data_IF_869330103498
#
_entry.id   IF_869330103498
#
_cell.length_a   1.000
_cell.length_b   1.000
_cell.length_c   1.000
_cell.angle_alpha   90.00
_cell.angle_beta   90.00
_cell.angle_gamma   90.00
#
_symmetry.space_group_name_H-M   'P 1'
#
loop_
_entity.id
_entity.type
_entity.pdbx_description
1 polymer ?
#
# COMPACT_ATOMS: atom_id res chain seq x y z
N UNK A 1 -37.99 24.91 4.90
CA UNK A 1 -37.25 24.28 3.86
C UNK A 1 -36.68 22.78 4.99
N UNK A 2 -37.11 21.69 4.60
CA UNK A 2 -37.25 20.28 5.32
C UNK A 2 -35.97 19.35 4.39
N UNK A 3 -35.88 20.02 3.04
CA UNK A 3 -34.64 19.17 2.45
C UNK A 3 -34.10 19.94 1.42
N UNK A 4 -32.98 19.35 0.98
CA UNK A 4 -32.36 20.01 -0.18
C UNK A 4 -31.65 18.83 -1.23
N UNK A 5 -32.29 19.24 -2.31
CA UNK A 5 -31.59 18.91 -3.33
C UNK A 5 -31.04 19.48 -4.08
N UNK A 6 -29.40 18.71 -4.66
CA UNK A 6 -27.99 19.11 -5.26
C UNK A 6 -28.26 18.98 -6.50
N UNK A 7 -27.77 19.65 -6.84
CA UNK A 7 -27.47 19.24 -8.55
C UNK A 7 -26.14 19.52 -9.26
N UNK A 8 -25.70 18.84 -10.52
CA UNK A 8 -24.41 18.86 -11.07
C UNK A 8 -23.39 18.39 -10.13
N UNK A 9 -23.57 17.58 -9.36
CA UNK A 9 -22.49 16.59 -8.72
C UNK A 9 -21.61 15.88 -8.96
N UNK A 10 -22.15 15.44 -10.60
CA UNK A 10 -21.37 14.82 -11.66
C UNK A 10 -19.70 15.08 -12.01
N UNK A 11 -19.49 16.86 -11.75
CA UNK A 11 -18.40 17.11 -12.06
C UNK A 11 -17.45 17.30 -10.90
N UNK A 12 -16.34 17.98 -11.59
CA UNK A 12 -15.17 18.08 -10.90
C UNK A 12 -14.67 18.55 -9.20
N UNK A 13 -16.48 19.43 -9.31
CA UNK A 13 -16.63 20.02 -7.77
C UNK A 13 -16.84 19.09 -6.97
N UNK A 14 -15.04 19.17 -5.82
CA UNK A 14 -15.60 18.16 -4.57
C UNK A 14 -16.71 18.45 -3.76
N UNK A 15 -17.66 18.78 -3.91
CA UNK A 15 -18.49 18.84 -3.04
C UNK A 15 -18.18 19.30 -1.67
N UNK A 16 -17.71 20.46 -1.94
CA UNK A 16 -17.34 21.34 -0.86
C UNK A 16 -19.02 22.57 -0.78
N UNK A 17 -19.63 22.62 -1.47
CA UNK A 17 -20.89 23.42 -1.20
C UNK A 17 -22.11 22.69 -0.52
N UNK A 18 -21.55 21.09 -0.82
CA UNK A 18 -22.73 20.65 0.67
C UNK A 18 -22.78 20.34 1.57
N UNK A 19 -20.85 20.36 1.90
CA UNK A 19 -20.40 20.54 3.10
C UNK A 19 -20.85 22.22 3.60
N UNK A 20 -20.95 22.87 3.12
CA UNK A 20 -20.99 24.44 3.75
C UNK A 20 -22.67 24.65 3.68
N UNK A 21 -23.45 24.16 2.78
CA UNK A 21 -24.84 24.31 2.82
C UNK A 21 -25.63 23.58 4.26
N UNK A 22 -25.03 22.03 4.61
CA UNK A 22 -25.02 21.80 5.57
C UNK A 22 -24.80 21.87 6.87
N UNK A 23 -23.80 22.30 6.96
CA UNK A 23 -23.20 23.26 8.47
C UNK A 23 -24.04 24.82 8.73
N UNK A 24 -24.09 25.43 7.49
CA UNK A 24 -24.93 26.49 7.97
C UNK A 24 -26.56 26.55 8.00
N UNK A 25 -27.11 25.54 7.41
CA UNK A 25 -28.51 25.42 7.43
C UNK A 25 -28.72 24.19 8.42
N UNK A 26 -28.26 23.37 8.63
CA UNK A 26 -28.93 22.05 9.00
C UNK A 26 -29.83 21.26 8.82
N UNK A 27 -29.89 21.36 7.40
CA UNK A 27 -31.36 20.44 6.68
C UNK A 27 -30.16 19.61 5.88
N UNK A 28 -30.54 18.26 5.90
CA UNK A 28 -30.74 16.74 5.53
C UNK A 28 -30.66 17.16 3.75
N UNK A 29 -29.54 17.40 3.02
CA UNK A 29 -29.38 16.41 1.56
C UNK A 29 -30.38 15.73 1.24
N UNK A 30 -31.48 15.24 -0.09
CA UNK A 30 -32.30 14.39 -0.05
C UNK A 30 -31.55 13.35 -1.20
N UNK A 31 -31.53 14.57 -2.35
CA UNK A 31 -31.42 14.07 -3.59
C UNK A 31 -30.07 14.25 -4.26
N UNK A 32 -29.33 14.29 -5.05
CA UNK A 32 -28.16 14.60 -6.16
C UNK A 32 -28.76 14.39 -7.54
N UNK A 33 -28.47 15.37 -8.11
CA UNK A 33 -28.28 15.29 -9.41
C UNK A 33 -26.83 15.07 -10.11
N UNK A 34 -26.80 14.00 -10.79
CA UNK A 34 -25.44 13.20 -11.33
C UNK A 34 -24.69 13.37 -12.83
N UNK A 35 -25.81 14.32 -13.34
CA UNK A 35 -26.18 14.68 -14.70
C UNK A 35 -27.54 15.29 -15.12
N UNK A 36 -27.65 15.37 -16.31
CA UNK A 36 -28.51 16.25 -17.44
C UNK A 36 -29.95 15.77 -17.52
N UNK A 37 -29.63 14.63 -17.51
CA UNK A 37 -31.07 13.42 -18.06
C UNK A 37 -32.18 13.23 -17.03
N UNK A 38 -33.24 13.05 -17.30
CA UNK A 38 -34.12 13.28 -16.27
C UNK A 38 -34.56 12.19 -15.42
N UNK A 39 -33.36 10.69 -15.57
CA UNK A 39 -33.48 9.83 -14.85
C UNK A 39 -32.13 9.89 -13.83
N UNK A 40 -31.10 11.28 -14.07
CA UNK A 40 -29.76 11.39 -13.32
C UNK A 40 -29.86 11.82 -12.11
N UNK A 41 -31.50 11.70 -11.40
CA UNK A 41 -31.68 11.81 -9.79
C UNK A 41 -31.68 10.82 -9.18
N UNK A 42 -30.53 10.82 -8.17
CA UNK A 42 -30.00 10.05 -7.70
C UNK A 42 -30.60 10.12 -6.02
N UNK A 43 -30.37 9.43 -4.91
CA UNK A 43 -30.65 9.12 -3.38
C UNK A 43 -29.15 10.12 -3.35
N UNK A 44 -29.23 10.99 -2.43
CA UNK A 44 -27.84 11.64 -1.49
C UNK A 44 -27.44 10.80 -1.07
N UNK A 45 -26.05 10.04 -0.87
CA UNK A 45 -25.41 9.29 -0.03
C UNK A 45 -24.21 9.78 0.75
N UNK A 46 -23.98 10.32 2.13
CA UNK A 46 -23.30 11.66 2.51
C UNK A 46 -21.95 10.35 2.72
N UNK A 47 -21.86 9.56 2.46
CA UNK A 47 -20.83 8.71 2.85
C UNK A 47 -19.87 8.89 1.75
N UNK A 48 -20.59 8.43 0.59
CA UNK A 48 -19.87 8.75 -0.83
C UNK A 48 -19.44 10.19 -1.05
N UNK A 49 -20.43 10.71 -0.87
CA UNK A 49 -19.66 12.19 -0.61
C UNK A 49 -18.42 12.94 -0.10
N UNK A 50 -18.47 12.23 1.14
CA UNK A 50 -17.09 12.46 1.81
C UNK A 50 -15.92 11.47 1.54
N UNK A 51 -16.28 10.16 1.25
CA UNK A 51 -15.15 9.74 0.36
C UNK A 51 -14.61 11.24 -0.85
N UNK A 52 -15.62 10.85 -1.78
CA UNK A 52 -15.27 11.75 -3.16
C UNK A 52 -14.23 13.20 -2.54
N UNK A 53 -14.87 13.67 -1.19
CA UNK A 53 -14.43 15.01 -0.95
C UNK A 53 -12.67 14.66 -0.01
N UNK A 54 -12.80 13.64 0.31
CA UNK A 54 -11.26 13.10 0.94
C UNK A 54 -10.47 12.25 0.31
N UNK A 55 -10.72 12.06 -1.06
CA UNK A 55 -10.18 11.39 -2.17
C UNK A 55 -9.63 9.73 -1.98
N UNK A 56 -10.70 9.10 -1.39
CA UNK A 56 -10.51 8.00 -0.74
C UNK A 56 -11.53 6.86 -1.91
N UNK A 57 -12.17 7.80 -3.19
CA UNK A 57 -12.51 6.71 -4.12
C UNK A 57 -11.84 5.24 -4.72
N UNK A 58 -10.52 5.74 -4.64
CA UNK A 58 -9.29 5.07 -4.86
C UNK A 58 -9.49 3.29 -4.43
N UNK A 59 -9.96 3.57 -3.06
CA UNK A 59 -9.58 2.76 -1.88
C UNK A 59 -10.40 1.15 -1.59
N UNK A 60 -11.57 2.00 -2.38
CA UNK A 60 -12.64 1.09 -2.60
C UNK A 60 -12.65 0.08 -3.66
N UNK A 61 -12.18 1.18 -4.82
CA UNK A 61 -11.59 -0.09 -6.28
C UNK A 61 -11.03 -0.78 -6.17
N UNK A 62 -9.26 -0.54 -5.07
CA UNK A 62 -8.41 -1.46 -5.46
C UNK A 62 -8.98 -2.49 -4.14
N UNK A 63 -9.93 -2.15 -3.14
CA UNK A 63 -10.40 -3.36 -2.33
C UNK A 63 -11.14 -4.39 -3.39
N UNK A 64 -12.32 -3.72 -4.03
CA UNK A 64 -13.00 -4.56 -5.32
C UNK A 64 -11.60 -5.45 -5.66
N UNK A 65 -11.27 -4.96 -6.48
CA UNK A 65 -10.17 -6.24 -7.38
C UNK A 65 -9.23 -6.33 -6.52
N UNK A 66 -9.08 -6.41 -5.28
CA UNK A 66 -8.19 -7.28 -4.38
C UNK A 66 -8.99 -8.53 -4.09
N UNK A 67 -10.13 -8.53 -3.95
CA UNK A 67 -11.58 -9.65 -3.96
C UNK A 67 -11.27 -10.76 -4.20
N UNK A 68 -10.50 -11.09 -5.54
CA UNK A 68 -10.03 -12.21 -5.94
C UNK A 68 -9.23 -13.07 -5.19
N UNK A 69 -8.31 -12.80 -4.52
CA UNK A 69 -7.03 -13.51 -4.14
C UNK A 69 -6.51 -13.36 -3.02
N UNK A 70 -6.38 -12.28 -2.08
CA UNK A 70 -6.08 -12.02 -1.23
C UNK A 70 -7.09 -11.43 0.42
N UNK A 71 -6.83 -12.32 2.03
CA UNK A 71 -7.50 -12.33 2.78
C UNK A 71 -7.51 -10.68 2.61
N UNK A 72 -8.85 -10.32 2.71
CA UNK A 72 -9.47 -9.05 2.69
C UNK A 72 -8.67 -8.22 4.02
N UNK A 73 -8.43 -8.64 5.43
CA UNK A 73 -7.79 -8.01 6.57
C UNK A 73 -6.25 -7.95 6.29
N UNK A 74 -5.77 -8.73 5.82
CA UNK A 74 -4.37 -8.15 5.43
C UNK A 74 -3.77 -7.14 4.65
N UNK A 75 -4.93 -7.43 3.31
CA UNK A 75 -4.08 -6.08 2.11
C UNK A 75 -5.10 -4.80 2.80
N UNK A 76 -6.10 -4.49 3.86
CA UNK A 76 -6.27 -3.77 4.32
C UNK A 76 -4.96 -2.95 5.46
N UNK A 77 -4.50 -3.98 6.32
CA UNK A 77 -3.77 -3.93 7.27
C UNK A 77 -2.07 -2.89 6.45
N UNK A 78 -1.84 -3.70 5.20
CA UNK A 78 -0.60 -3.41 4.29
C UNK A 78 -0.56 -2.34 3.77
N UNK A 79 -2.39 -2.22 2.85
CA UNK A 79 -2.95 -0.69 2.59
C UNK A 79 -2.29 0.50 3.34
N UNK A 80 -2.88 0.10 5.01
CA UNK A 80 -2.71 1.34 5.93
C UNK A 80 -1.77 1.83 6.53
N UNK A 81 -0.41 0.64 6.41
CA UNK A 81 0.54 0.85 6.88
C UNK A 81 1.50 1.67 5.43
N UNK A 82 1.35 0.93 4.49
CA UNK A 82 1.56 1.80 3.50
C UNK A 82 1.21 3.12 3.40
N UNK A 83 0.01 3.67 3.42
CA UNK A 83 -0.83 4.48 3.67
C UNK A 83 0.04 5.61 4.64
N UNK A 84 0.50 4.89 6.02
CA UNK A 84 0.92 5.54 6.58
C UNK A 84 2.57 6.19 6.33
N UNK A 85 2.85 5.72 5.36
CA UNK A 85 4.24 6.02 5.23
C UNK A 85 5.40 5.67 6.19
N UNK A 86 5.13 4.37 6.90
CA UNK A 86 6.61 3.94 7.50
C UNK A 86 6.33 3.01 7.41
N UNK A 87 7.35 2.42 6.44
CA UNK A 87 7.64 1.40 5.87
C UNK A 87 9.13 0.85 7.04
N UNK A 88 8.87 -0.12 7.18
CA UNK A 88 10.04 -1.12 8.58
C UNK A 88 10.50 -2.69 7.80
N UNK A 89 11.65 -2.40 8.34
CA UNK A 89 12.17 -3.95 8.62
C UNK A 89 10.97 -5.42 8.96
N UNK A 90 9.96 -4.62 9.66
CA UNK A 90 9.03 -5.79 9.95
C UNK A 90 7.89 -6.06 8.49
N UNK A 91 7.75 -4.70 7.85
CA UNK A 91 7.06 -4.92 7.16
C UNK A 91 7.43 -5.24 5.59
N UNK A 92 9.02 -5.71 5.52
CA UNK A 92 9.72 -5.79 4.68
C UNK A 92 9.81 -7.38 5.19
N UNK A 93 9.86 -7.95 5.80
CA UNK A 93 10.34 -9.52 6.11
C UNK A 93 8.24 -9.85 5.72
N UNK A 94 7.48 -9.31 6.36
CA UNK A 94 6.23 -10.14 5.90
C UNK A 94 6.03 -10.22 4.71
N UNK A 95 6.32 -9.03 3.88
CA UNK A 95 6.21 -9.16 2.12
C UNK A 95 6.85 -10.19 1.84
N UNK A 96 8.49 -10.42 1.78
CA UNK A 96 9.46 -11.07 1.38
C UNK A 96 8.46 -12.85 1.77
N UNK A 97 7.44 -13.33 3.48
CA UNK A 97 7.06 -14.62 3.72
C UNK A 97 5.76 -14.42 2.88
N UNK A 98 5.20 -13.72 1.86
CA UNK A 98 4.50 -13.67 1.27
C UNK A 98 4.51 -14.36 0.10
N UNK A 99 5.60 -14.00 -0.71
CA UNK A 99 6.59 -13.83 -1.81
C UNK A 99 6.93 -15.51 -1.72
N UNK A 100 7.23 -15.88 -0.39
CA UNK A 100 7.44 -17.44 -0.67
C UNK A 100 6.42 -18.23 -0.50
N UNK A 101 5.15 -17.77 0.59
CA UNK A 101 3.80 -18.66 0.58
C UNK A 101 3.79 -18.81 -0.83
N UNK A 102 3.33 -17.68 -1.54
CA UNK A 102 2.87 -18.16 -3.30
C UNK A 102 3.62 -18.93 -4.27
N UNK A 103 4.79 -19.53 -3.72
CA UNK A 103 5.45 -20.66 -4.36
C UNK A 103 7.05 -19.83 -4.70
N UNK A 104 8.24 -21.13 -4.92
CA UNK A 104 9.40 -20.32 -5.35
C UNK A 104 9.00 -19.42 -6.75
N UNK A 105 10.18 -18.54 -6.68
CA UNK A 105 9.73 -17.31 -7.61
C UNK A 105 10.32 -18.11 -9.43
N UNK A 106 10.86 -18.77 -9.10
CA UNK A 106 10.36 -19.94 -11.05
C UNK A 106 9.28 -19.86 -10.97
N UNK A 107 8.08 -20.57 -10.29
CA UNK A 107 6.07 -20.47 -10.27
C UNK A 107 5.85 -19.39 -11.24
N UNK A 108 6.27 -17.90 -10.00
CA UNK A 108 5.83 -17.21 -10.65
C UNK A 108 5.92 -15.84 -11.85
N UNK A 109 7.23 -16.42 -12.00
CA UNK A 109 8.33 -16.14 -13.62
C UNK A 109 7.15 -16.48 -14.94
N UNK A 110 6.84 -17.66 -14.35
CA UNK A 110 6.04 -19.07 -15.51
C UNK A 110 4.75 -17.81 -15.82
N UNK A 111 4.25 -17.37 -14.87
CA UNK A 111 2.76 -16.77 -15.56
C UNK A 111 3.11 -15.39 -16.32
N UNK A 112 4.31 -14.60 -16.23
CA UNK A 112 4.68 -12.89 -16.80
C UNK A 112 5.04 -13.06 -18.17
N UNK A 113 3.97 -13.02 -19.28
CA UNK A 113 4.30 -13.41 -20.97
C UNK A 113 5.18 -11.77 -20.83
N UNK A 114 6.41 -12.02 -21.66
CA UNK A 114 7.22 -11.26 -22.35
C UNK A 114 8.69 -11.13 -21.47
N UNK A 115 8.66 -11.59 -19.81
CA UNK A 115 9.74 -11.72 -19.27
C UNK A 115 10.94 -12.76 -19.66
N UNK A 116 12.05 -12.59 -20.05
CA UNK A 116 13.27 -13.54 -20.36
C UNK A 116 13.10 -14.42 -19.29
N UNK A 117 13.46 -16.04 -19.66
CA UNK A 117 13.55 -17.25 -19.14
C UNK A 117 14.39 -17.00 -18.42
N UNK A 118 14.55 -16.65 -16.68
CA UNK A 118 15.61 -16.64 -16.09
C UNK A 118 15.58 -18.28 -15.49
N UNK A 119 17.09 -18.82 -15.63
CA UNK A 119 18.07 -19.76 -15.65
C UNK A 119 17.36 -20.12 -14.07
N UNK A 120 17.40 -21.41 -14.03
CA UNK A 120 17.08 -22.39 -12.11
C UNK A 120 17.82 -22.13 -11.40
N UNK A 121 19.31 -21.89 -12.46
CA UNK A 121 20.60 -21.04 -10.98
C UNK A 121 20.23 -20.27 -10.46
N UNK A 122 20.11 -19.17 -11.31
CA UNK A 122 19.45 -17.23 -11.09
C UNK A 122 18.67 -17.47 -10.01
N UNK A 123 17.07 -18.42 -10.45
CA UNK A 123 16.35 -18.53 -9.61
C UNK A 123 16.57 -19.30 -8.29
N UNK A 124 17.62 -20.21 -8.38
CA UNK A 124 18.01 -20.53 -6.84
C UNK A 124 18.80 -19.74 -6.37
N UNK A 125 19.54 -19.12 -6.76
CA UNK A 125 20.38 -17.82 -6.08
C UNK A 125 19.54 -16.87 -5.57
N UNK A 126 18.71 -16.70 -6.33
CA UNK A 126 17.69 -15.53 -5.69
C UNK A 126 17.08 -15.94 -4.30
N UNK A 127 16.67 -16.97 -4.35
CA UNK A 127 16.19 -17.88 -3.03
C UNK A 127 16.98 -18.11 -2.24
N UNK A 128 18.15 -18.24 -2.16
CA UNK A 128 19.30 -18.53 -1.48
C UNK A 128 19.43 -17.20 -0.56
N UNK A 129 19.63 -16.05 -1.70
CA UNK A 129 19.67 -14.80 -1.11
C UNK A 129 17.95 -13.79 -0.15
N UNK A 130 16.93 -14.56 -0.61
CA UNK A 130 15.98 -14.15 -0.14
C UNK A 130 15.58 -14.76 1.47
N UNK A 131 16.25 -16.09 1.90
CA UNK A 131 16.47 -17.11 3.05
C UNK A 131 17.68 -16.14 3.64
N UNK A 132 19.24 -15.54 3.39
CA UNK A 132 20.16 -15.04 3.62
C UNK A 132 19.46 -13.46 4.70
N UNK A 133 18.60 -12.81 3.82
CA UNK A 133 18.17 -11.26 4.18
C UNK A 133 17.10 -11.79 5.21
N UNK A 134 16.34 -12.97 5.00
CA UNK A 134 15.29 -13.10 6.34
C UNK A 134 15.62 -13.65 7.66
N UNK A 135 16.88 -14.36 7.58
CA UNK A 135 17.34 -14.66 8.76
C UNK A 135 18.38 -13.55 9.46
N UNK A 136 18.80 -12.83 8.65
CA UNK A 136 19.14 -11.45 8.97
C UNK A 136 18.47 -10.68 9.85
N UNK A 137 16.99 -10.56 9.16
CA UNK A 137 15.75 -9.21 9.84
C UNK A 137 15.10 -10.33 10.84
N UNK A 138 15.44 -11.78 11.57
CA UNK A 138 14.84 -12.26 12.31
C UNK A 138 15.92 -12.63 13.24
N UNK A 139 17.46 -11.92 13.15
CA UNK A 139 18.33 -11.89 14.34
C UNK A 139 18.02 -10.40 14.84
N UNK A 140 17.38 -9.97 14.40
CA UNK A 140 16.59 -8.19 14.92
C UNK A 140 15.61 -8.51 15.96
N UNK A 141 16.05 -7.42 16.70
CA UNK A 141 15.06 -7.17 18.07
C UNK A 141 13.78 -6.35 17.46
N UNK A 142 12.32 -6.76 18.04
CA UNK A 142 11.61 -5.77 17.37
C UNK A 142 11.70 -4.00 17.20
N UNK A 143 12.17 -3.35 18.14
CA UNK A 143 12.64 -2.47 18.65
C UNK A 143 14.04 -1.92 17.21
N UNK A 144 15.45 -2.85 16.74
CA UNK A 144 15.80 -2.57 15.71
C UNK A 144 14.91 -2.92 14.38
N UNK A 145 13.98 -3.64 14.03
CA UNK A 145 12.85 -3.80 13.32
C UNK A 145 12.00 -2.83 12.58
N UNK A 146 11.40 -2.05 13.86
CA UNK A 146 10.40 -0.62 13.56
C UNK A 146 11.58 0.56 13.57
N UNK A 147 12.81 0.48 14.00
CA UNK A 147 13.61 1.57 13.34
C UNK A 147 14.98 1.43 13.08
N UNK A 148 14.67 1.25 12.20
CA UNK A 148 16.45 0.91 11.66
C UNK A 148 17.68 1.48 11.77
N UNK A 149 17.40 2.95 12.18
CA UNK A 149 18.26 4.49 12.75
C UNK A 149 19.43 3.60 13.77
N UNK A 150 18.90 2.49 14.18
CA UNK A 150 19.51 2.57 15.81
C UNK A 150 20.70 1.33 15.59
N UNK A 151 21.02 0.73 14.36
CA UNK A 151 21.60 -0.92 14.26
C UNK A 151 23.03 0.16 13.68
N UNK A 152 23.88 0.63 14.51
CA UNK A 152 24.82 0.95 14.72
C UNK A 152 26.21 -0.27 14.77
N UNK A 153 27.09 -0.18 14.53
CA UNK A 153 28.35 -1.15 14.07
C UNK A 153 27.97 -2.48 15.68
N UNK A 154 28.23 -2.16 16.47
CA UNK A 154 27.82 -3.02 17.43
C UNK A 154 26.17 -4.42 17.57
N UNK A 155 25.69 -3.67 16.92
CA UNK A 155 24.27 -4.33 17.03
C UNK A 155 24.38 -4.86 15.59
N UNK A 156 24.98 -4.10 14.44
CA UNK A 156 25.61 -5.55 12.89
C UNK A 156 26.22 -6.35 12.95
N UNK A 157 27.30 -6.08 14.20
CA UNK A 157 28.04 -7.44 14.49
C UNK A 157 27.41 -8.30 15.09
N UNK A 158 26.19 -8.22 16.31
CA UNK A 158 25.65 -9.30 16.92
C UNK A 158 24.82 -9.81 15.85
N UNK A 159 23.86 -8.95 15.30
CA UNK A 159 22.84 -9.41 13.98
C UNK A 159 23.54 -10.45 13.03
N UNK A 160 24.71 -9.88 12.60
CA UNK A 160 25.74 -10.65 11.49
C UNK A 160 25.82 -12.37 12.60
N UNK A 161 26.49 -12.35 13.26
CA UNK A 161 26.71 -13.54 14.49
C UNK A 161 25.54 -14.20 14.60
N UNK A 162 24.02 -13.83 14.71
CA UNK A 162 23.21 -14.74 15.34
C UNK A 162 22.09 -15.25 13.91
N UNK A 163 22.99 -14.40 12.34
CA UNK A 163 22.23 -14.89 11.11
C UNK A 163 23.46 -16.04 10.56
N UNK A 164 24.70 -15.91 11.06
CA UNK A 164 25.33 -16.53 10.66
C UNK A 164 26.48 -16.08 9.30
N UNK A 165 26.31 -14.50 9.42
CA UNK A 165 26.68 -14.11 8.46
C UNK A 165 28.02 -12.98 8.60
N UNK A 166 28.22 -12.51 7.38
CA UNK A 166 29.28 -11.00 7.68
C UNK A 166 28.54 -9.63 7.94
N UNK A 167 29.00 -9.44 8.93
CA UNK A 167 28.49 -6.93 9.28
C UNK A 167 28.39 -7.10 7.86
N UNK A 168 29.00 -7.09 6.35
CA UNK A 168 28.74 -6.51 5.37
C UNK A 168 27.56 -6.91 4.71
N UNK A 169 27.11 -8.00 4.86
CA UNK A 169 25.52 -8.65 4.64
C UNK A 169 24.80 -7.83 5.19
N UNK A 170 25.10 -7.57 6.07
CA UNK A 170 24.07 -6.71 7.08
C UNK A 170 23.63 -5.43 6.20
N UNK A 171 25.07 -4.91 6.00
CA UNK A 171 24.72 -3.85 5.47
C UNK A 171 24.32 -3.74 4.24
N UNK A 172 24.11 -4.53 3.30
CA UNK A 172 23.25 -4.81 1.78
C UNK A 172 21.89 -4.91 2.26
N UNK A 173 21.83 -5.66 3.14
CA UNK A 173 20.31 -5.71 3.46
C UNK A 173 19.56 -4.13 4.23
N UNK A 174 20.29 -3.56 4.69
CA UNK A 174 20.04 -2.14 4.93
C UNK A 174 20.09 -1.15 3.50
N UNK A 175 20.90 -1.19 2.87
CA UNK A 175 20.49 -0.62 2.01
C UNK A 175 19.70 -0.94 1.14
N UNK A 176 19.11 -2.28 1.14
CA UNK A 176 18.57 -2.31 0.06
C UNK A 176 17.00 -1.88 0.66
N UNK A 177 17.26 -2.23 2.41
CA UNK A 177 15.82 -1.21 2.54
C UNK A 177 15.72 -0.01 2.20
N UNK A 178 16.27 0.54 2.67
CA UNK A 178 16.57 1.99 2.14
C UNK A 178 15.86 2.40 0.71
N UNK A 179 16.50 1.51 -0.10
CA UNK A 179 16.44 1.39 -1.76
C UNK A 179 14.61 1.64 -1.51
N UNK A 180 14.30 0.85 -1.36
CA UNK A 180 12.76 -0.35 -1.05
C UNK A 180 12.01 1.17 -0.59
N UNK A 181 12.58 1.89 1.11
CA UNK A 181 12.03 2.56 1.61
C UNK A 181 11.55 3.99 0.42
N UNK A 182 12.38 4.41 0.10
CA UNK A 182 12.76 5.38 -0.94
C UNK A 182 11.41 5.31 -2.41
N UNK A 183 11.42 4.85 -2.80
CA UNK A 183 10.67 3.90 -3.71
C UNK A 183 8.95 3.77 -3.37
N UNK A 184 8.99 3.53 -2.10
CA UNK A 184 7.73 3.73 -1.37
C UNK A 184 7.44 4.88 -1.05
N UNK A 185 8.30 6.28 -0.83
CA UNK A 185 8.19 7.56 -0.85
C UNK A 185 7.93 7.76 -1.79
N UNK A 186 8.36 7.75 -3.23
CA UNK A 186 8.12 8.14 -4.55
C UNK A 186 6.64 7.80 -4.94
N UNK A 187 6.75 6.75 -4.89
CA UNK A 187 4.98 5.83 -5.05
C UNK A 187 3.84 6.56 -4.14
N UNK A 188 3.72 6.80 -2.69
CA UNK A 188 3.15 7.52 -2.32
C UNK A 188 3.08 8.68 -2.75
N UNK A 189 3.92 9.80 -3.47
CA UNK A 189 3.68 11.12 -4.03
C UNK A 189 3.03 10.59 -5.39
N UNK A 190 3.42 9.94 -5.93
CA UNK A 190 2.61 9.52 -7.35
C UNK A 190 0.96 9.53 -7.03
N UNK A 191 0.86 8.73 -5.99
CA UNK A 191 -0.30 8.28 -5.33
C UNK A 191 -1.12 9.87 -5.23
N UNK A 192 -0.57 10.28 -4.19
CA UNK A 192 -1.28 11.84 -4.01
C UNK A 192 -1.03 11.98 -5.24
N UNK A 193 -0.76 12.44 -6.10
CA UNK A 193 -1.01 13.35 -7.19
C UNK A 193 -1.54 13.03 -8.25
N UNK A 194 -2.89 11.34 -7.84
CA UNK A 194 -3.51 11.30 -9.16
C UNK A 194 -3.09 10.58 -10.48
N UNK A 195 -1.37 10.42 -10.09
CA UNK A 195 -0.56 9.34 -11.21
C UNK A 195 -0.79 8.37 -11.30
N UNK A 196 -1.67 7.22 -11.18
CA UNK A 196 -1.15 5.85 -11.39
C UNK A 196 -0.35 5.80 -12.59
N UNK A 197 0.21 4.64 -12.08
CA UNK A 197 1.45 4.13 -12.92
C UNK A 197 0.84 2.90 -13.90
N UNK A 198 -0.56 2.81 -13.29
CA UNK A 198 -1.39 1.88 -14.09
C UNK A 198 -2.39 2.51 -15.06
#
# INVERSE_FOLDING_TARGET
INGIIMSKLDGDARGGSALSIKHLTGIPIKFAGMGEKTNDLELFHPDRMAERILGMGDVLTLIEKAEEHIDEKEAKKSVNRMLSGRFTLEDMLDQMEQVNKIGSLKGIMKFIPGMPKISDEDANKATKELNKTKAIINSMTLEERRNPDILKAKRKIRIAKGAGVNPSDVNKVLNQYEKTKEMMKQMKGMFKKGKSPF
#
